data_IF_004015512858
#
_entry.id   IF_004015512858
#
_cell.length_a   1.000
_cell.length_b   1.000
_cell.length_c   1.000
_cell.angle_alpha   90.00
_cell.angle_beta   90.00
_cell.angle_gamma   90.00
#
_symmetry.space_group_name_H-M   'P 1'
#
loop_
_entity.id
_entity.type
_entity.pdbx_description
1 polymer ?
#
# COMPACT_ATOMS: atom_id res chain seq x y z
N UNK A 1 -2.77 -11.45 16.04
CA UNK A 1 -3.96 -11.52 14.92
C UNK A 1 -2.98 -10.90 13.83
N UNK A 2 -3.78 -11.11 12.23
CA UNK A 2 -3.08 -10.79 11.35
C UNK A 2 -3.87 -9.66 10.98
N UNK A 3 -3.05 -8.63 9.94
CA UNK A 3 -3.62 -7.96 9.80
C UNK A 3 -4.12 -7.70 8.31
N UNK A 4 -5.82 -7.77 8.15
CA UNK A 4 -6.49 -7.68 7.16
C UNK A 4 -6.21 -6.63 5.97
N UNK A 5 -6.91 -7.37 4.67
CA UNK A 5 -6.41 -6.25 3.71
C UNK A 5 -7.38 -5.26 3.52
N UNK A 6 -8.39 -4.86 4.07
CA UNK A 6 -9.26 -3.76 4.76
C UNK A 6 -8.79 -2.88 5.71
N UNK A 7 -7.72 -3.47 6.19
CA UNK A 7 -7.02 -2.26 7.63
C UNK A 7 -5.78 -2.29 6.20
N UNK A 8 -5.12 -2.88 5.53
CA UNK A 8 -3.89 -2.44 4.74
C UNK A 8 -4.60 -1.73 3.81
N UNK A 9 -5.74 -1.18 3.05
CA UNK A 9 -6.41 -0.62 2.33
C UNK A 9 -6.35 0.80 3.21
N UNK A 10 -7.10 0.91 4.56
CA UNK A 10 -6.90 2.37 5.49
C UNK A 10 -6.09 2.92 5.89
N UNK A 11 -4.76 1.66 5.97
CA UNK A 11 -3.34 2.58 6.38
C UNK A 11 -2.70 2.96 4.91
N UNK A 12 -2.90 2.24 3.96
CA UNK A 12 -2.50 2.75 2.86
C UNK A 12 -3.20 4.08 2.50
N UNK A 13 -4.52 4.31 2.31
CA UNK A 13 -5.42 5.70 2.52
C UNK A 13 -4.65 6.87 3.52
N UNK A 14 -4.67 6.51 4.27
CA UNK A 14 -3.86 7.81 5.15
C UNK A 14 -2.38 8.02 5.26
N UNK A 15 -1.52 6.77 4.85
CA UNK A 15 -0.41 6.65 4.99
C UNK A 15 0.09 7.75 3.45
N UNK A 16 -0.77 7.31 2.41
CA UNK A 16 -0.49 8.17 1.03
C UNK A 16 -0.80 9.83 1.08
N UNK A 17 -1.80 10.08 2.16
CA UNK A 17 -2.37 11.77 2.11
C UNK A 17 -0.90 12.16 3.26
N UNK A 18 -0.65 11.85 4.03
CA UNK A 18 0.19 12.50 4.95
C UNK A 18 1.77 12.26 4.23
N UNK A 19 1.65 11.24 3.46
CA UNK A 19 3.36 11.38 2.68
C UNK A 19 3.54 12.36 1.73
N UNK A 20 2.03 12.21 1.11
CA UNK A 20 2.16 13.37 -0.29
C UNK A 20 1.64 14.77 -0.26
N UNK A 21 1.48 15.28 1.53
CA UNK A 21 1.76 16.40 2.49
C UNK A 21 3.37 16.65 2.69
N UNK A 22 4.00 16.03 2.63
CA UNK A 22 5.52 16.30 2.98
C UNK A 22 6.47 16.28 1.57
N UNK A 23 5.63 15.41 0.40
CA UNK A 23 6.73 15.47 -0.97
C UNK A 23 6.18 16.74 -1.89
N UNK A 24 7.13 16.49 -2.91
CA UNK A 24 6.64 17.11 -3.76
C UNK A 24 5.18 17.59 -4.47
N UNK A 25 4.96 18.57 -5.63
CA UNK A 25 3.68 18.33 -6.34
C UNK A 25 3.63 17.36 -7.85
N UNK A 26 2.72 17.69 -8.39
CA UNK A 26 2.36 16.43 -9.13
C UNK A 26 3.65 16.97 -10.48
N UNK A 27 3.82 18.44 -11.07
CA UNK A 27 4.99 18.51 -11.80
C UNK A 27 6.16 19.10 -11.15
N UNK A 28 6.63 18.65 -9.55
CA UNK A 28 7.80 18.54 -9.39
C UNK A 28 9.07 18.51 -10.58
N UNK A 29 9.95 18.16 -10.79
CA UNK A 29 10.92 18.10 -11.81
C UNK A 29 12.81 18.84 -10.60
N UNK A 30 12.86 17.83 -10.11
CA UNK A 30 14.69 18.08 -9.87
C UNK A 30 15.24 17.51 -10.48
N UNK A 31 16.20 18.68 -11.16
CA UNK A 31 17.10 18.11 -12.25
C UNK A 31 17.85 17.53 -12.70
N UNK A 32 18.51 17.55 -10.66
CA UNK A 32 19.95 16.67 -10.72
C UNK A 32 19.58 16.51 -9.35
N UNK A 33 18.77 14.90 -8.45
CA UNK A 33 18.92 14.93 -7.36
C UNK A 33 20.32 14.40 -6.62
N UNK A 34 20.93 14.89 -5.67
CA UNK A 34 22.19 14.61 -5.48
C UNK A 34 23.39 13.70 -6.18
N UNK A 35 23.73 14.07 -7.45
CA UNK A 35 23.78 13.49 -8.69
C UNK A 35 23.50 12.32 -8.90
N UNK A 36 22.05 11.80 -8.78
CA UNK A 36 21.59 10.99 -9.36
C UNK A 36 20.60 10.91 -10.05
N UNK A 37 20.80 11.69 -11.21
CA UNK A 37 19.60 12.18 -11.84
C UNK A 37 19.07 12.68 -11.69
N UNK A 38 17.56 12.84 -12.40
CA UNK A 38 16.61 13.96 -12.18
C UNK A 38 15.47 12.90 -10.87
N UNK A 39 14.81 13.60 -10.11
CA UNK A 39 13.73 12.76 -9.21
C UNK A 39 12.18 13.76 -10.04
N UNK A 40 11.35 13.35 -10.21
CA UNK A 40 10.05 13.97 -10.74
C UNK A 40 8.68 13.46 -9.95
N UNK A 41 7.78 14.01 -10.34
CA UNK A 41 6.43 14.30 -9.63
C UNK A 41 6.26 14.04 -8.18
N UNK A 42 5.11 13.84 -7.68
CA UNK A 42 4.87 14.27 -6.32
C UNK A 42 5.66 13.50 -5.11
N UNK A 43 6.38 11.87 -5.48
CA UNK A 43 7.14 11.30 -4.71
C UNK A 43 8.00 11.31 -4.87
N UNK A 44 8.72 12.39 -5.91
CA UNK A 44 10.09 12.03 -6.59
C UNK A 44 10.65 11.07 -6.99
N UNK A 45 10.04 10.47 -7.81
CA UNK A 45 10.76 9.23 -8.66
C UNK A 45 12.27 9.82 -9.16
N UNK A 46 13.29 8.90 -8.53
CA UNK A 46 14.26 9.19 -9.22
C UNK A 46 15.11 8.19 -10.47
N UNK A 47 15.16 8.61 -10.88
CA UNK A 47 16.02 8.06 -12.36
C UNK A 47 16.64 7.01 -12.08
N UNK A 48 17.99 7.70 -10.96
CA UNK A 48 18.93 6.62 -11.31
C UNK A 48 18.42 5.10 -10.32
N UNK A 49 17.32 5.48 -9.49
CA UNK A 49 16.82 4.41 -9.10
C UNK A 49 15.58 3.55 -9.68
N UNK A 50 15.81 3.71 -11.58
CA UNK A 50 14.91 3.21 -12.32
C UNK A 50 13.25 3.61 -12.23
N UNK A 51 12.96 4.40 -11.69
CA UNK A 51 11.75 4.84 -10.94
C UNK A 51 11.16 5.81 -12.14
N UNK A 52 11.56 7.37 -12.51
CA UNK A 52 11.33 7.89 -13.41
C UNK A 52 10.85 7.89 -14.74
N UNK A 53 11.75 6.80 -15.43
CA UNK A 53 11.47 6.33 -16.89
C UNK A 53 10.65 5.55 -16.84
N UNK A 54 10.05 4.29 -16.44
CA UNK A 54 8.50 3.98 -16.24
C UNK A 54 7.77 4.90 -15.71
N UNK A 55 7.65 5.97 -15.18
CA UNK A 55 6.12 6.90 -14.68
C UNK A 55 6.15 7.59 -15.98
N UNK A 56 7.35 8.17 -16.76
CA UNK A 56 7.53 9.02 -18.10
C UNK A 56 6.65 7.95 -19.21
N UNK A 57 7.05 6.80 -19.33
CA UNK A 57 6.51 5.44 -20.34
C UNK A 57 5.21 5.50 -20.19
N UNK A 58 4.74 5.16 -18.60
CA UNK A 58 3.09 5.00 -18.74
C UNK A 58 2.19 6.50 -18.87
N UNK A 59 2.77 7.70 -18.44
CA UNK A 59 2.09 8.59 -19.36
C UNK A 59 2.37 8.90 -20.72
N UNK A 60 2.92 8.67 -21.30
CA UNK A 60 3.19 8.92 -22.81
C UNK A 60 2.41 7.70 -23.66
N UNK A 61 2.59 6.57 -23.58
CA UNK A 61 1.32 5.51 -23.46
C UNK A 61 0.07 5.55 -23.36
N UNK A 62 -0.19 6.33 -22.30
CA UNK A 62 -1.57 6.78 -22.54
C UNK A 62 -2.34 7.88 -23.31
N UNK A 63 -1.43 8.90 -23.62
CA UNK A 63 -1.78 9.72 -24.47
C UNK A 63 -0.27 10.35 -25.49
N UNK A 64 0.11 9.54 -26.84
CA UNK A 64 1.24 9.74 -27.36
C UNK A 64 0.95 10.62 -28.22
N UNK A 65 0.07 11.34 -28.31
CA UNK A 65 -0.14 12.42 -29.18
C UNK A 65 0.01 13.87 -28.70
N UNK A 66 -1.07 13.82 -27.15
CA UNK A 66 -0.54 14.81 -26.07
C UNK A 66 0.76 14.77 -25.97
N UNK A 67 1.76 13.56 -25.57
CA UNK A 67 2.69 13.35 -24.76
C UNK A 67 3.92 14.14 -25.87
N UNK A 68 3.91 13.93 -27.29
CA UNK A 68 4.61 14.09 -28.34
C UNK A 68 4.61 15.31 -28.48
N UNK A 69 3.19 16.19 -28.42
CA UNK A 69 3.36 17.82 -28.40
C UNK A 69 3.59 18.33 -27.56
N UNK A 70 3.48 17.82 -25.97
CA UNK A 70 4.17 18.74 -24.62
C UNK A 70 6.03 18.49 -24.96
N UNK A 71 6.52 16.79 -25.19
CA UNK A 71 7.81 17.18 -24.99
C UNK A 71 8.71 17.08 -26.22
N UNK A 72 8.39 17.30 -27.47
CA UNK A 72 8.92 17.52 -28.65
C UNK A 72 9.29 16.11 -29.00
N UNK A 73 10.19 16.15 -30.39
CA UNK A 73 9.97 15.15 -31.22
C UNK A 73 11.53 14.24 -30.36
N UNK A 74 12.70 15.00 -30.05
CA UNK A 74 13.95 14.57 -29.34
C UNK A 74 13.86 13.64 -27.83
N UNK A 75 12.87 14.41 -27.27
CA UNK A 75 12.50 14.07 -25.78
C UNK A 75 11.33 13.08 -25.84
N UNK A 76 10.93 13.29 -26.39
CA UNK A 76 9.05 12.04 -26.67
C UNK A 76 10.42 10.65 -26.92
N UNK A 77 11.22 10.50 -28.44
CA UNK A 77 11.88 9.70 -28.45
C UNK A 77 12.69 8.84 -27.95
N UNK A 78 13.75 9.99 -26.62
CA UNK A 78 14.33 9.20 -26.15
C UNK A 78 13.36 8.93 -24.52
N UNK A 79 12.58 9.05 -24.31
CA UNK A 79 11.33 8.57 -23.00
C UNK A 79 10.69 7.20 -23.61
N UNK A 80 10.07 7.25 -25.26
CA UNK A 80 9.63 6.32 -25.66
C UNK A 80 10.40 4.80 -26.20
N UNK A 81 11.84 5.12 -26.74
CA UNK A 81 12.89 4.20 -26.85
C UNK A 81 13.35 3.80 -25.98
N UNK A 82 14.13 4.55 -25.24
CA UNK A 82 15.03 4.22 -23.76
C UNK A 82 14.81 3.39 -22.76
N UNK A 83 15.67 2.00 -22.35
CA UNK A 83 15.73 1.39 -21.34
C UNK A 83 15.54 1.78 -20.08
N UNK A 84 15.34 1.55 -18.76
CA UNK A 84 15.02 2.16 -17.76
C UNK A 84 16.71 1.87 -17.12
N UNK A 85 17.37 0.55 -17.69
CA UNK A 85 19.07 0.47 -17.18
C UNK A 85 19.91 1.69 -17.92
N UNK A 86 19.51 2.20 -19.21
CA UNK A 86 19.90 3.05 -19.55
C UNK A 86 20.29 4.26 -18.72
N UNK A 87 19.11 4.78 -18.93
CA UNK A 87 18.63 6.00 -17.92
C UNK A 87 19.67 5.82 -16.51
N UNK A 88 19.41 4.64 -16.11
CA UNK A 88 19.81 4.86 -14.40
C UNK A 88 21.18 4.69 -14.39
N UNK A 89 21.79 4.60 -15.32
CA UNK A 89 23.23 4.04 -15.64
C UNK A 89 24.03 5.16 -16.15
N UNK A 90 23.12 5.94 -16.72
CA UNK A 90 23.79 7.59 -17.10
C UNK A 90 23.26 8.54 -16.30
N UNK A 91 22.96 8.32 -15.19
CA UNK A 91 22.75 9.28 -14.28
C UNK A 91 21.80 10.42 -14.73
N UNK A 92 20.98 10.43 -15.37
CA UNK A 92 20.43 11.01 -16.72
C UNK A 92 19.55 12.40 -15.80
N UNK A 93 20.52 13.64 -16.03
CA UNK A 93 20.11 14.87 -15.57
C UNK A 93 19.25 15.65 -17.01
N UNK A 94 17.86 16.49 -16.18
CA UNK A 94 17.14 17.25 -17.47
C UNK A 94 18.09 18.41 -17.24
N UNK A 95 17.81 18.89 -18.91
CA UNK A 95 18.15 20.24 -18.90
C UNK A 95 17.26 21.66 -18.44
N UNK A 96 17.02 22.58 -18.67
CA UNK A 96 15.75 23.64 -17.89
C UNK A 96 14.55 22.85 -19.06
N UNK A 97 14.85 23.20 -20.52
CA UNK A 97 13.37 22.96 -21.17
C UNK A 97 13.03 21.36 -21.08
N UNK A 98 13.84 20.46 -20.90
CA UNK A 98 13.57 19.28 -20.57
C UNK A 98 12.32 19.23 -19.12
N UNK A 99 13.23 19.74 -18.47
CA UNK A 99 12.59 19.99 -16.69
C UNK A 99 11.23 20.88 -17.00
N UNK A 100 10.82 21.65 -17.84
CA UNK A 100 9.89 22.64 -18.19
C UNK A 100 8.45 21.51 -19.09
N UNK A 101 9.28 20.76 -19.99
CA UNK A 101 7.91 19.59 -20.89
C UNK A 101 7.61 18.42 -19.85
N UNK A 102 8.87 18.10 -19.15
CA UNK A 102 8.34 16.79 -18.48
C UNK A 102 7.32 17.52 -17.09
N UNK A 103 7.37 18.32 -16.07
CA UNK A 103 6.80 19.26 -15.38
C UNK A 103 5.01 19.37 -16.27
N UNK A 104 5.29 19.91 -17.74
CA UNK A 104 3.52 20.26 -17.99
C UNK A 104 2.75 18.74 -18.28
N UNK A 105 3.80 17.53 -18.78
CA UNK A 105 3.61 16.48 -18.79
C UNK A 105 3.03 15.88 -17.94
N UNK A 106 3.66 15.85 -16.90
CA UNK A 106 3.05 14.93 -15.03
C UNK A 106 1.70 15.85 -14.74
N UNK A 107 1.73 17.19 -15.32
CA UNK A 107 0.77 17.91 -14.64
C UNK A 107 -0.81 18.11 -15.45
N UNK A 108 -0.59 16.92 -16.57
CA UNK A 108 -1.85 16.47 -17.15
C UNK A 108 -2.86 15.97 -15.99
N UNK A 109 -4.55 15.88 -17.23
CA UNK A 109 -4.96 14.47 -16.06
C UNK A 109 -4.53 13.35 -15.99
N UNK A 110 -3.70 12.65 -16.78
CA UNK A 110 -3.51 11.20 -17.07
C UNK A 110 -2.13 11.01 -16.59
N UNK A 111 -1.40 12.22 -16.08
CA UNK A 111 -0.04 12.11 -15.49
C UNK A 111 -0.18 12.22 -14.14
N UNK A 112 -1.12 12.84 -13.67
CA UNK A 112 -1.58 13.19 -12.05
C UNK A 112 -2.16 11.45 -12.04
N UNK A 113 -3.34 11.24 -12.76
CA UNK A 113 -3.85 10.03 -12.47
C UNK A 113 -2.82 8.55 -12.07
N UNK A 114 -1.66 8.52 -13.47
CA UNK A 114 -0.51 7.82 -13.40
C UNK A 114 0.38 7.70 -12.05
N UNK A 115 0.40 9.09 -11.62
CA UNK A 115 1.55 9.50 -10.63
C UNK A 115 0.38 8.78 -9.09
N UNK A 116 -0.83 9.21 -9.28
CA UNK A 116 -1.69 8.65 -7.97
C UNK A 116 -1.87 7.21 -7.81
N UNK A 117 -2.10 6.28 -9.31
CA UNK A 117 -2.20 5.02 -9.12
C UNK A 117 -0.55 4.36 -8.69
N UNK A 118 0.58 5.07 -8.96
CA UNK A 118 1.79 4.21 -8.81
C UNK A 118 1.89 4.50 -7.32
N UNK A 119 1.62 5.81 -7.00
CA UNK A 119 1.93 5.81 -5.31
C UNK A 119 1.25 5.37 -4.38
N UNK A 120 -0.08 4.89 -4.91
CA UNK A 120 -0.84 3.50 -3.92
C UNK A 120 -0.19 2.71 -3.96
N UNK A 121 -0.06 2.07 -5.48
CA UNK A 121 0.84 1.18 -5.70
C UNK A 121 2.35 0.83 -4.37
N UNK A 122 2.96 1.94 -4.50
CA UNK A 122 4.20 1.90 -3.66
C UNK A 122 4.04 1.87 -2.14
N UNK A 123 3.17 2.55 -1.64
CA UNK A 123 2.39 2.40 -0.08
C UNK A 123 1.88 1.27 0.19
N UNK A 124 1.11 0.86 -0.91
CA UNK A 124 0.56 -0.48 -0.61
C UNK A 124 1.93 -1.75 -0.71
N UNK A 125 3.08 -1.33 -1.24
CA UNK A 125 3.76 -2.55 -0.85
C UNK A 125 4.62 -1.66 0.39
N UNK A 126 4.81 -0.57 0.85
CA UNK A 126 5.54 -0.38 1.76
C UNK A 126 4.57 -1.06 3.19
N UNK A 127 3.72 -1.17 3.44
CA UNK A 127 2.46 -1.35 4.39
C UNK A 127 2.47 -2.50 4.52
N UNK A 128 2.79 -3.59 3.70
CA UNK A 128 2.54 -4.90 3.45
C UNK A 128 4.36 -5.54 3.53
N UNK A 129 5.40 -4.56 3.45
CA UNK A 129 6.34 -4.78 4.21
C UNK A 129 6.79 -4.64 5.58
N UNK A 130 5.87 -3.61 6.26
CA UNK A 130 6.25 -3.43 7.77
C UNK A 130 5.24 -4.57 8.20
N UNK A 131 4.15 -5.15 7.57
CA UNK A 131 3.18 -6.54 7.99
C UNK A 131 4.43 -7.94 8.07
N UNK A 132 5.05 -8.17 6.84
CA UNK A 132 6.05 -9.43 6.83
C UNK A 132 6.89 -9.25 8.04
N UNK A 133 7.31 -7.63 8.54
CA UNK A 133 8.02 -7.66 9.83
C UNK A 133 7.42 -8.00 10.78
N UNK A 134 5.99 -8.24 10.60
CA UNK A 134 5.29 -8.96 12.15
C UNK A 134 4.51 -7.39 13.07
N UNK A 135 5.03 -6.41 12.36
CA UNK A 135 3.82 -5.01 12.90
C UNK A 135 2.21 -5.25 12.37
N UNK A 136 1.77 -4.78 13.75
CA UNK A 136 0.42 -5.08 13.42
C UNK A 136 -0.75 -3.85 13.89
N UNK A 137 0.08 -2.98 14.32
CA UNK A 137 -0.52 -1.40 14.88
C UNK A 137 -0.89 -0.62 13.17
N UNK A 138 -1.59 -0.45 13.22
CA UNK A 138 -2.47 0.48 11.65
C UNK A 138 -1.69 1.56 11.84
N UNK A 139 -1.59 2.19 13.23
CA UNK A 139 -0.73 3.46 13.45
C UNK A 139 0.40 3.32 12.74
N UNK A 140 1.27 2.02 13.23
CA UNK A 140 2.82 1.93 13.32
C UNK A 140 2.99 1.42 11.85
N UNK A 141 2.28 0.79 11.38
CA UNK A 141 2.62 0.39 9.82
C UNK A 141 2.24 1.94 8.99
N UNK A 142 1.84 2.97 9.34
CA UNK A 142 0.94 3.77 8.53
C UNK A 142 2.38 5.04 8.77
N UNK A 143 3.31 4.79 9.61
CA UNK A 143 4.66 5.37 10.11
C UNK A 143 6.08 4.82 9.46
N UNK A 144 5.49 3.42 9.78
CA UNK A 144 6.63 2.56 8.62
C UNK A 144 6.24 2.72 7.39
N UNK A 145 5.72 2.66 6.48
CA UNK A 145 5.48 3.44 5.17
C UNK A 145 6.15 4.37 4.69
N UNK A 146 5.75 5.56 5.74
CA UNK A 146 6.45 6.88 5.17
C UNK A 146 8.15 6.87 5.64
N UNK A 147 8.49 5.52 6.67
CA UNK A 147 10.24 5.42 6.49
C UNK A 147 10.62 5.10 5.32
N UNK A 148 9.89 4.46 4.81
CA UNK A 148 10.37 3.15 3.80
C UNK A 148 9.92 4.40 2.27
N UNK A 149 9.08 5.05 2.25
CA UNK A 149 9.12 6.22 1.78
C UNK A 149 10.48 7.47 1.31
N UNK A 150 10.83 7.50 2.38
CA UNK A 150 11.80 8.94 2.74
C UNK A 150 13.34 7.71 2.61
N UNK A 151 12.96 6.82 3.60
CA UNK A 151 14.58 6.15 3.65
C UNK A 151 14.95 5.10 2.74
N UNK A 152 14.05 4.33 2.26
CA UNK A 152 14.06 3.05 1.70
C UNK A 152 13.61 1.68 2.94
N UNK A 153 13.26 0.73 2.21
CA UNK A 153 13.15 -0.73 2.85
C UNK A 153 14.56 -1.24 4.28
N UNK A 154 15.94 -0.85 3.79
CA UNK A 154 16.80 -0.76 4.32
C UNK A 154 16.72 0.03 6.20
N UNK A 155 16.10 1.33 6.25
CA UNK A 155 16.23 2.56 6.96
C UNK A 155 14.82 1.89 7.78
N UNK A 156 13.73 1.63 7.31
CA UNK A 156 12.29 1.32 7.47
C UNK A 156 12.50 -0.07 8.62
N UNK A 157 13.04 -0.89 8.02
CA UNK A 157 13.33 -2.58 8.62
C UNK A 157 14.14 -2.58 9.56
N UNK A 158 15.10 -1.61 9.22
CA UNK A 158 15.97 -1.50 10.90
C UNK A 158 15.88 -0.64 11.94
N UNK A 159 14.88 0.16 11.76
CA UNK A 159 14.41 0.69 12.67
C UNK A 159 13.18 -0.04 13.51
N UNK A 160 12.14 -0.70 12.53
CA UNK A 160 11.53 -1.50 12.57
C UNK A 160 11.29 -2.98 14.04
N UNK A 161 12.67 -3.51 13.84
CA UNK A 161 13.62 -4.27 14.06
C UNK A 161 13.82 -4.17 15.36
N UNK A 162 14.85 -2.93 15.59
CA UNK A 162 15.35 -2.32 16.36
C UNK A 162 14.49 -2.14 17.60
N UNK A 163 12.93 -1.53 16.98
CA UNK A 163 11.43 -1.25 18.15
C UNK A 163 10.93 -2.58 18.57
N UNK A 164 10.83 -3.64 17.55
CA UNK A 164 10.47 -5.15 18.23
C UNK A 164 11.65 -5.60 19.13
N UNK A 165 12.66 -5.74 19.00
CA UNK A 165 13.90 -6.02 19.81
C UNK A 165 13.46 -5.70 21.38
N UNK A 166 13.53 -4.25 21.32
CA UNK A 166 12.83 -3.62 22.74
C UNK A 166 11.91 -3.92 23.19
N UNK A 167 10.64 -3.83 22.49
CA UNK A 167 9.65 -4.31 23.46
C UNK A 167 9.06 -5.77 23.04
N UNK A 168 9.82 -6.21 23.00
CA UNK A 168 9.71 -7.98 22.63
C UNK A 168 8.73 -8.22 21.74
N UNK A 169 8.98 -8.01 20.71
CA UNK A 169 7.96 -8.42 19.35
C UNK A 169 7.45 -7.40 18.51
N UNK A 170 7.75 -7.86 17.36
CA UNK A 170 7.08 -7.02 16.46
C UNK A 170 5.56 -6.49 16.29
N UNK A 171 4.86 -7.44 16.84
CA UNK A 171 3.44 -7.18 17.17
C UNK A 171 2.91 -6.48 18.32
N UNK A 172 4.19 -5.98 19.09
CA UNK A 172 3.58 -5.04 20.50
C UNK A 172 4.87 -3.28 20.10
N UNK A 173 5.30 -3.15 18.94
CA UNK A 173 5.34 -2.09 18.29
C UNK A 173 3.94 -1.11 17.67
N UNK A 174 4.02 -0.33 18.49
CA UNK A 174 3.01 0.97 18.39
C UNK A 174 3.32 1.88 17.61
N UNK A 175 2.63 2.76 17.85
CA UNK A 175 3.37 4.23 16.76
C UNK A 175 4.18 4.93 17.72
N UNK A 176 4.35 4.96 18.75
CA UNK A 176 5.00 5.80 19.54
C UNK A 176 6.48 5.28 19.95
N UNK A 177 6.34 3.73 20.09
CA UNK A 177 7.46 3.06 19.59
C UNK A 177 8.50 3.09 18.20
N UNK A 178 7.77 3.10 17.23
CA UNK A 178 8.73 3.22 15.93
C UNK A 178 9.22 4.75 16.06
N UNK A 179 7.94 5.46 16.20
CA UNK A 179 8.71 6.97 16.06
C UNK A 179 9.88 6.86 16.81
N UNK A 180 10.07 6.26 18.39
CA UNK A 180 10.91 6.74 19.32
C UNK A 180 12.39 5.81 18.56
N UNK A 181 12.03 4.93 17.88
CA UNK A 181 13.41 4.39 17.15
C UNK A 181 13.70 5.40 16.07
N UNK A 182 12.67 5.58 15.54
CA UNK A 182 13.43 6.35 14.09
C UNK A 182 13.70 8.10 14.58
N UNK A 183 13.60 8.44 15.47
CA UNK A 183 14.26 9.79 15.90
C UNK A 183 16.19 9.35 16.73
N UNK A 184 16.49 8.15 16.88
CA UNK A 184 17.17 7.67 17.58
C UNK A 184 18.03 7.01 16.20
N UNK A 185 17.55 6.95 15.02
CA UNK A 185 18.49 5.93 14.14
C UNK A 185 19.58 7.54 13.66
N UNK A 186 20.42 6.62 13.08
CA UNK A 186 21.29 7.80 12.54
C UNK A 186 21.00 8.63 11.12
N UNK A 187 20.61 8.18 10.61
CA UNK A 187 19.73 8.22 9.28
C UNK A 187 19.02 9.09 9.15
N UNK A 188 17.62 8.55 9.82
CA UNK A 188 16.07 8.86 9.56
C UNK A 188 15.94 9.74 11.27
N UNK A 189 16.77 10.11 12.13
CA UNK A 189 16.49 11.30 12.94
C UNK A 189 17.12 11.82 12.49
N UNK A 190 18.12 12.26 11.70
CA UNK A 190 18.63 13.62 10.83
C UNK A 190 17.26 14.50 10.82
N UNK A 191 15.76 13.94 10.33
CA UNK A 191 15.25 14.05 10.11
C UNK A 191 14.19 14.82 11.27
N UNK A 192 13.96 15.09 12.23
CA UNK A 192 13.72 14.94 13.12
C UNK A 192 11.89 16.29 13.15
N UNK A 193 12.05 16.56 12.09
CA UNK A 193 11.15 17.99 11.99
C UNK A 193 9.81 16.78 10.97
N UNK A 194 10.49 16.33 10.10
CA UNK A 194 9.64 15.74 9.49
C UNK A 194 8.91 14.20 10.16
N UNK A 195 10.10 13.47 10.79
CA UNK A 195 9.39 12.49 11.77
C UNK A 195 8.40 12.93 13.06
N UNK A 196 8.43 14.07 13.42
CA UNK A 196 7.72 14.73 14.63
C UNK A 196 6.14 15.20 13.56
N UNK A 197 5.93 16.34 12.64
CA UNK A 197 5.01 16.24 11.66
C UNK A 197 3.73 14.78 11.25
N UNK A 198 4.97 14.06 10.97
CA UNK A 198 4.71 12.77 10.51
C UNK A 198 4.10 11.55 11.72
N UNK A 199 4.46 11.64 12.83
CA UNK A 199 3.62 11.45 13.83
C UNK A 199 2.62 11.89 14.59
N UNK A 200 2.44 13.14 14.47
CA UNK A 200 1.48 14.17 15.40
C UNK A 200 0.44 13.62 13.78
N UNK A 201 -0.07 13.93 12.68
CA UNK A 201 -0.92 13.43 11.85
C UNK A 201 -1.20 11.87 11.59
N UNK A 202 -0.48 10.70 12.09
CA UNK A 202 -0.58 9.40 12.02
C UNK A 202 -1.44 9.39 13.34
N UNK A 203 -0.89 10.08 14.15
CA UNK A 203 -1.54 10.10 16.15
C UNK A 203 -2.74 10.70 15.71
N UNK A 204 -3.01 11.56 15.11
CA UNK A 204 -4.60 12.65 15.39
C UNK A 204 -5.61 12.03 14.34
N UNK A 205 -4.86 10.77 12.82
CA UNK A 205 -5.63 9.72 12.27
C UNK A 205 -6.83 9.14 12.64
N UNK A 206 -7.75 8.93 12.22
CA UNK A 206 -8.91 7.64 12.37
C UNK A 206 -8.51 6.18 12.66
N UNK A 207 -6.96 5.85 12.25
CA UNK A 207 -6.43 4.66 12.53
C UNK A 207 -6.38 4.55 14.14
N UNK A 208 -7.61 2.97 13.81
CA UNK A 208 -7.63 2.45 15.55
C UNK A 208 -6.62 1.31 15.76
N UNK A 209 -5.85 1.01 16.55
CA UNK A 209 -5.34 -0.06 16.63
C UNK A 209 -6.55 -1.18 16.94
N UNK A 210 -6.53 -2.18 16.91
CA UNK A 210 -7.55 -3.13 17.48
C UNK A 210 -7.16 -3.12 19.30
N UNK A 211 -7.56 -2.78 20.12
CA UNK A 211 -7.16 -2.68 21.72
C UNK A 211 -6.63 -4.47 21.86
N UNK A 212 -5.39 -4.07 22.39
CA UNK A 212 -5.07 -5.33 23.10
C UNK A 212 -5.55 -4.99 24.99
N UNK A 213 -6.94 -4.44 24.97
CA UNK A 213 -7.30 -4.46 26.50
C UNK A 213 -6.20 -5.66 26.97
N UNK A 214 -5.63 -5.45 27.87
CA UNK A 214 -5.13 -6.19 29.12
C UNK A 214 -6.27 -6.94 29.48
N UNK A 215 -6.58 -8.08 29.02
CA UNK A 215 -7.36 -8.63 30.32
C UNK A 215 -6.63 -9.35 31.30
N UNK A 216 -6.70 -9.05 32.52
CA UNK A 216 -6.34 -9.11 33.79
C UNK A 216 -6.63 -11.07 33.57
N UNK A 217 -5.30 -11.65 33.46
CA UNK A 217 -5.49 -12.95 34.40
C UNK A 217 -6.59 -13.70 34.68
N UNK A 218 -7.75 -14.05 33.84
CA UNK A 218 -8.86 -14.63 34.76
C UNK A 218 -8.66 -16.33 34.40
N UNK A 219 -8.18 -17.22 34.72
CA UNK A 219 -8.03 -18.64 34.78
C UNK A 219 -8.76 -19.24 33.86
N UNK A 220 -7.95 -19.59 32.50
CA UNK A 220 -8.78 -20.96 31.92
C UNK A 220 -9.89 -21.69 32.15
N UNK A 221 -10.67 -21.26 30.82
CA UNK A 221 -12.01 -22.45 30.42
C UNK A 221 -11.35 -22.67 28.96
N UNK A 222 -11.34 -23.54 28.41
CA UNK A 222 -10.99 -23.88 27.05
C UNK A 222 -12.21 -23.26 26.16
N UNK A 223 -11.92 -22.30 25.09
CA UNK A 223 -13.15 -21.94 24.80
C UNK A 223 -13.16 -23.26 23.72
N UNK A 224 -14.17 -23.66 23.51
CA UNK A 224 -14.68 -24.23 22.97
C UNK A 224 -14.51 -23.58 20.98
N UNK A 225 -14.55 -25.09 20.17
CA UNK A 225 -14.26 -23.96 18.49
C UNK A 225 -15.31 -23.49 18.05
N UNK A 226 -15.05 -22.29 17.49
CA UNK A 226 -16.11 -21.54 17.44
C UNK A 226 -17.19 -22.12 16.33
N UNK A 227 -18.39 -22.64 16.61
CA UNK A 227 -19.59 -23.31 15.45
C UNK A 227 -19.23 -22.66 14.42
N UNK A 228 -18.64 -23.55 13.34
CA UNK A 228 -19.50 -23.16 11.94
C UNK A 228 -20.77 -23.20 11.72
N UNK A 229 -21.64 -22.47 11.32
CA UNK A 229 -22.67 -22.48 10.74
C UNK A 229 -23.76 -23.91 10.24
N UNK A 230 -23.93 -25.08 11.54
CA UNK A 230 -24.24 -26.23 10.94
C UNK A 230 -25.91 -26.37 10.20
N UNK A 231 -25.41 -26.05 8.58
CA UNK A 231 -26.54 -26.70 7.73
C UNK A 231 -26.20 -26.14 6.24
N UNK A 232 -25.30 -25.69 6.41
CA UNK A 232 -24.78 -25.26 4.44
C UNK A 232 -24.55 -25.82 3.82
N UNK A 233 -24.97 -26.01 2.78
CA UNK A 233 -24.59 -27.49 1.94
C UNK A 233 -24.55 -27.00 0.76
N UNK A 234 -23.75 -27.86 -0.49
CA UNK A 234 -23.46 -27.73 -1.69
C UNK A 234 -25.02 -27.83 -2.52
N UNK A 235 -25.47 -26.70 -2.84
CA UNK A 235 -26.76 -26.82 -3.96
C UNK A 235 -27.04 -25.56 -3.29
N UNK A 236 -27.29 -24.87 -1.78
CA UNK A 236 -28.22 -24.14 -0.85
C UNK A 236 -28.11 -23.03 -1.82
N UNK A 237 -29.35 -22.22 -1.68
CA UNK A 237 -29.14 -20.67 -1.72
C UNK A 237 -29.18 -19.78 -0.63
N UNK A 238 -27.86 -19.42 -0.20
CA UNK A 238 -27.76 -18.35 0.79
C UNK A 238 -27.61 -16.51 0.41
N UNK A 239 -27.62 -15.71 1.26
CA UNK A 239 -27.49 -14.51 1.17
C UNK A 239 -26.09 -14.21 1.43
N UNK A 240 -25.20 -13.72 0.69
CA UNK A 240 -23.76 -13.06 0.69
C UNK A 240 -24.20 -11.50 1.21
N UNK A 241 -23.78 -11.38 2.67
CA UNK A 241 -24.04 -9.97 3.40
C UNK A 241 -22.84 -8.98 2.95
N UNK A 242 -21.91 -9.08 2.36
CA UNK A 242 -21.10 -8.65 2.30
C UNK A 242 -19.84 -8.70 3.04
N UNK A 243 -18.20 -8.69 1.89
CA UNK A 243 -17.43 -8.75 2.54
C UNK A 243 -16.47 -9.70 1.90
N UNK A 244 -14.93 -10.09 1.88
CA UNK A 244 -13.54 -11.09 1.29
C UNK A 244 -14.37 -12.24 0.17
N UNK A 245 -14.10 -12.35 -0.82
CA UNK A 245 -14.14 -13.12 -1.80
C UNK A 245 -12.74 -13.65 -2.39
N UNK A 246 -12.48 -14.65 -1.75
CA UNK A 246 -11.31 -15.85 -2.38
C UNK A 246 -11.36 -16.66 -3.45
N UNK A 247 -9.99 -16.61 -3.93
CA UNK A 247 -9.67 -17.79 -5.06
C UNK A 247 -9.82 -18.94 -4.63
N UNK A 248 -9.45 -19.68 -2.91
CA UNK A 248 -9.26 -20.57 -2.33
C UNK A 248 -10.23 -20.97 -1.35
N UNK A 249 -10.50 -22.01 -0.51
CA UNK A 249 -10.99 -21.79 0.75
C UNK A 249 -9.85 -21.72 1.69
N UNK A 250 -8.77 -21.82 1.66
CA UNK A 250 -7.66 -21.68 2.04
C UNK A 250 -6.66 -20.22 1.97
N UNK A 251 -7.17 -19.57 1.29
CA UNK A 251 -6.53 -18.44 0.53
C UNK A 251 -6.18 -17.00 1.75
N UNK A 252 -5.09 -16.86 1.94
CA UNK A 252 -4.63 -15.94 3.17
C UNK A 252 -5.22 -14.74 2.77
N UNK A 253 -5.71 -14.02 1.73
CA UNK A 253 -6.23 -12.72 1.37
C UNK A 253 -7.58 -12.59 0.48
N UNK A 254 -8.41 -11.93 0.53
CA UNK A 254 -9.53 -12.06 -0.84
C UNK A 254 -9.19 -11.66 -2.24
N UNK A 255 -9.25 -12.08 -2.95
CA UNK A 255 -8.78 -11.57 -4.26
C UNK A 255 -9.60 -10.13 -4.75
N UNK A 256 -11.01 -10.42 -3.88
CA UNK A 256 -11.96 -9.05 -4.10
C UNK A 256 -13.01 -8.73 -3.12
N UNK A 257 -12.84 -7.68 -2.71
CA UNK A 257 -13.60 -7.45 -1.64
C UNK A 257 -15.16 -6.99 -2.30
N UNK A 258 -15.95 -7.28 -1.49
CA UNK A 258 -17.65 -6.74 -2.26
C UNK A 258 -18.78 -6.55 -1.13
N UNK A 259 -19.15 -5.23 -1.05
CA UNK A 259 -19.76 -4.13 -0.17
C UNK A 259 -21.24 -4.43 -0.82
N UNK A 260 -21.75 -5.50 -1.03
CA UNK A 260 -23.38 -5.75 -1.66
C UNK A 260 -23.42 -7.17 -0.96
N UNK A 261 -25.13 -7.19 -0.97
CA UNK A 261 -26.22 -8.41 -0.58
C UNK A 261 -26.42 -8.85 -1.85
N UNK A 262 -26.16 -9.98 -1.98
CA UNK A 262 -26.12 -11.05 -3.29
C UNK A 262 -26.58 -11.91 -2.45
N UNK A 263 -28.15 -12.70 -3.86
CA UNK A 263 -28.51 -14.03 -3.29
C UNK A 263 -27.23 -15.35 -4.08
N UNK A 264 -26.90 -16.01 -3.19
CA UNK A 264 -25.55 -16.87 -4.13
C UNK A 264 -25.85 -18.28 -3.84
N UNK A 265 -25.75 -18.91 -4.87
CA UNK A 265 -25.46 -19.97 -5.09
C UNK A 265 -24.21 -20.96 -4.44
N UNK A 266 -24.68 -22.50 -3.13
CA UNK A 266 -23.66 -22.51 -2.62
C UNK A 266 -22.61 -23.88 -3.58
N UNK A 267 -21.56 -23.36 -4.08
CA UNK A 267 -21.12 -24.72 -5.40
C UNK A 267 -20.37 -25.63 -4.69
N UNK A 268 -19.66 -25.30 -3.52
CA UNK A 268 -18.37 -25.96 -2.73
C UNK A 268 -18.80 -25.83 -1.14
N UNK A 269 -18.18 -26.76 -0.47
CA UNK A 269 -17.91 -26.69 0.75
C UNK A 269 -16.75 -26.95 1.33
N UNK A 270 -16.30 -26.49 1.68
CA UNK A 270 -14.99 -27.02 2.30
C UNK A 270 -14.73 -26.43 4.12
N UNK A 271 -15.25 -27.35 5.13
CA UNK A 271 -15.18 -27.09 6.34
C UNK A 271 -14.21 -27.29 6.72
N UNK A 272 -13.02 -27.40 6.35
CA UNK A 272 -11.29 -27.10 6.94
C UNK A 272 -11.06 -26.37 6.93
N UNK A 273 -11.39 -25.41 5.60
CA UNK A 273 -11.08 -24.06 4.90
C UNK A 273 -11.44 -22.81 5.93
N UNK A 274 -10.73 -21.80 5.75
CA UNK A 274 -11.31 -20.34 6.79
C UNK A 274 -12.36 -20.28 5.97
N UNK A 275 -12.59 -20.13 4.77
CA UNK A 275 -13.73 -19.52 3.97
C UNK A 275 -14.34 -20.71 3.65
N UNK A 276 -15.48 -21.34 4.17
CA UNK A 276 -15.72 -22.61 3.64
C UNK A 276 -16.36 -22.71 2.65
N UNK A 277 -17.33 -21.55 2.25
CA UNK A 277 -18.39 -21.65 1.40
C UNK A 277 -17.99 -20.93 0.14
N UNK A 278 -17.89 -21.63 -1.25
CA UNK A 278 -17.56 -21.19 -2.39
C UNK A 278 -19.03 -20.93 -3.07
N UNK A 279 -19.18 -19.62 -3.04
CA UNK A 279 -20.52 -18.91 -3.63
C UNK A 279 -20.37 -18.33 -4.84
N UNK A 280 -21.76 -18.55 -6.13
CA UNK A 280 -21.73 -17.73 -7.19
C UNK A 280 -22.84 -17.21 -7.07
N UNK A 281 -22.75 -15.59 -7.26
CA UNK A 281 -24.40 -15.05 -7.69
C UNK A 281 -24.97 -15.25 -8.32
N UNK A 282 -26.39 -15.34 -8.17
CA UNK A 282 -27.58 -15.70 -8.81
C UNK A 282 -28.29 -14.09 -9.37
N UNK A 283 -28.26 -13.41 -9.02
CA UNK A 283 -28.77 -12.02 -8.98
C UNK A 283 -27.69 -10.94 -10.17
N UNK A 284 -26.50 -11.39 -10.74
CA UNK A 284 -25.81 -10.78 -11.44
C UNK A 284 -25.05 -9.76 -10.27
N UNK A 285 -24.86 -9.52 -9.34
CA UNK A 285 -23.61 -9.06 -8.20
C UNK A 285 -21.94 -9.30 -8.25
N UNK A 286 -22.18 -10.21 -9.18
CA UNK A 286 -20.88 -10.51 -9.59
C UNK A 286 -19.87 -11.33 -8.38
N UNK A 287 -20.44 -12.06 -7.25
CA UNK A 287 -19.99 -12.66 -6.33
C UNK A 287 -19.65 -14.10 -6.88
N UNK A 288 -18.16 -14.44 -7.02
CA UNK A 288 -17.76 -15.48 -7.30
C UNK A 288 -16.30 -16.01 -6.83
N UNK A 289 -16.58 -16.98 -5.87
CA UNK A 289 -15.12 -17.57 -5.04
C UNK A 289 -15.60 -17.66 -3.73
N UNK A 290 -14.84 -18.63 -3.18
CA UNK A 290 -14.89 -18.81 -1.22
C UNK A 290 -15.24 -17.20 -0.52
N UNK A 291 -16.26 -17.68 0.49
CA UNK A 291 -16.33 -16.63 1.64
C UNK A 291 -16.15 -16.94 2.69
N UNK A 292 -15.91 -16.04 3.74
CA UNK A 292 -16.24 -16.56 5.23
C UNK A 292 -17.55 -17.43 5.48
N UNK A 293 -17.79 -18.18 6.50
CA UNK A 293 -18.69 -18.47 7.11
C UNK A 293 -19.82 -17.37 7.76
N UNK A 294 -19.19 -16.57 8.33
CA UNK A 294 -19.88 -15.17 8.79
C UNK A 294 -20.44 -14.23 7.87
N UNK A 295 -20.20 -13.99 6.55
CA UNK A 295 -20.90 -13.58 5.63
C UNK A 295 -21.87 -14.48 4.81
N UNK A 296 -21.84 -15.48 5.12
CA UNK A 296 -23.57 -15.86 4.79
C UNK A 296 -24.51 -16.07 5.37
N UNK A 297 -25.60 -16.05 5.11
CA UNK A 297 -27.12 -16.03 5.77
C UNK A 297 -27.95 -16.94 4.87
#
# INVERSE_FOLDING_TARGET
>A
MAVTAAQIKKVVKVASGIIYSQEGNYGSVNRNDNNHGMSIGKCQWNAYWGRALPLLKSIVEKDQEQAKEILGDALYTEIAGSSADAWNRQEREATEEEAKAISKLLTTKDGKEIQDDLADTDITGYVKNGVKIGLVSLKALAYFADLENQGGSGASSRIAKTAAEATGGAEKVGLEEIHAYALKDATMGQYESRRSKVYEAIKGSNLTDVSHTKTEEKQNTPQKPQETPTGVSKGDIVTFTGGGVYISSMAEYAAKEKDVVSTCKVTGVNTKGTHPYHCISQDGKGVYGWVNAADVK
#
